data_IF_396093811459
#
_entry.id   IF_396093811459
#
_cell.length_a   1.000
_cell.length_b   1.000
_cell.length_c   1.000
_cell.angle_alpha   90.00
_cell.angle_beta   90.00
_cell.angle_gamma   90.00
#
_symmetry.space_group_name_H-M   'P 1'
#
loop_
_entity.id
_entity.type
_entity.pdbx_description
1 polymer ?
#
# COMPACT_ATOMS: atom_id res chain seq x y z
N UNK A 1 -10.51 7.90 -22.92
CA UNK A 1 -11.30 6.51 -23.34
C UNK A 1 -10.84 5.03 -22.17
N UNK A 2 -11.72 4.97 -21.66
CA UNK A 2 -11.73 3.67 -20.35
C UNK A 2 -11.66 2.18 -21.09
N UNK A 3 -10.75 1.56 -20.89
CA UNK A 3 -10.80 0.17 -21.31
C UNK A 3 -11.18 -0.85 -20.06
N UNK A 4 -11.89 -1.72 -20.52
CA UNK A 4 -12.08 -2.68 -19.96
C UNK A 4 -10.84 -3.94 -19.44
N UNK A 5 -11.27 -4.10 -18.23
CA UNK A 5 -9.61 -5.21 -17.55
C UNK A 5 -10.47 -6.59 -17.26
N UNK A 6 -9.86 -7.48 -18.27
CA UNK A 6 -10.45 -9.16 -17.97
C UNK A 6 -9.64 -9.77 -16.70
N UNK A 7 -9.99 -10.72 -16.34
CA UNK A 7 -8.98 -11.37 -15.55
C UNK A 7 -7.60 -12.09 -16.12
N UNK A 8 -6.66 -11.70 -14.98
CA UNK A 8 -5.44 -12.25 -15.81
C UNK A 8 -4.35 -10.85 -16.20
N UNK A 9 -5.15 -9.95 -16.67
CA UNK A 9 -4.49 -8.49 -17.07
C UNK A 9 -3.75 -7.74 -16.02
N UNK A 10 -2.74 -7.37 -16.95
CA UNK A 10 -1.64 -6.96 -15.97
C UNK A 10 -1.56 -5.11 -16.47
N UNK A 11 -1.59 -4.56 -16.12
CA UNK A 11 -0.93 -2.97 -16.11
C UNK A 11 -0.02 -2.27 -15.51
N UNK A 12 0.75 -1.48 -15.68
CA UNK A 12 1.44 -0.40 -14.93
C UNK A 12 0.58 0.83 -14.62
N UNK A 13 0.63 1.06 -13.69
CA UNK A 13 -0.18 2.66 -13.08
C UNK A 13 0.57 2.97 -11.98
N UNK A 14 0.95 4.29 -11.84
CA UNK A 14 1.44 5.31 -11.38
C UNK A 14 0.60 6.44 -10.57
N UNK A 15 1.37 6.39 -9.43
CA UNK A 15 0.01 7.48 -8.38
C UNK A 15 0.68 8.49 -8.11
N UNK A 16 0.33 9.65 -8.23
CA UNK A 16 0.83 10.98 -7.88
C UNK A 16 0.40 11.88 -6.33
N UNK A 17 0.82 11.95 -5.97
CA UNK A 17 0.63 12.65 -4.26
C UNK A 17 1.55 14.03 -4.36
N UNK A 18 0.46 15.27 -3.85
CA UNK A 18 1.47 16.10 -3.72
C UNK A 18 1.29 16.85 -1.86
N UNK A 19 1.49 17.67 -1.39
CA UNK A 19 2.07 18.24 -0.09
C UNK A 19 1.04 17.07 0.75
N UNK A 20 1.65 15.94 1.12
CA UNK A 20 1.68 14.86 2.09
C UNK A 20 1.73 15.20 3.66
N UNK A 21 1.21 15.39 4.52
CA UNK A 21 1.72 15.44 6.11
C UNK A 21 1.91 14.43 6.92
N UNK A 22 1.63 14.55 7.69
CA UNK A 22 1.61 13.56 9.18
C UNK A 22 0.32 12.21 8.64
N UNK A 23 -1.16 12.91 8.06
CA UNK A 23 -1.95 12.69 8.16
C UNK A 23 -1.52 11.63 6.88
N UNK A 24 -1.83 9.92 7.17
CA UNK A 24 -1.51 8.96 6.93
C UNK A 24 -2.73 8.87 5.70
N UNK A 25 -1.93 8.67 4.40
CA UNK A 25 -2.73 8.95 2.97
C UNK A 25 -2.44 7.46 2.67
N UNK A 26 -3.58 6.69 1.75
CA UNK A 26 -3.43 5.28 1.10
C UNK A 26 -2.57 5.97 -0.56
N UNK A 27 -1.36 5.16 -0.67
CA UNK A 27 -0.54 4.85 -1.38
C UNK A 27 -1.60 4.38 -3.07
N UNK A 28 -1.70 3.13 -2.62
CA UNK A 28 -2.57 2.13 -3.06
C UNK A 28 -3.54 1.42 -2.11
N UNK A 29 -5.00 1.66 -2.81
CA UNK A 29 -5.87 0.69 -1.58
C UNK A 29 -6.24 -0.20 -2.52
N UNK A 30 -6.14 -0.87 -1.51
CA UNK A 30 -6.37 -3.03 -2.57
C UNK A 30 -7.66 -2.92 -2.91
N UNK A 31 -7.56 -4.36 -3.83
CA UNK A 31 -8.67 -4.66 -4.32
C UNK A 31 -9.51 -5.92 -4.71
N UNK A 32 -10.12 -6.42 -3.89
CA UNK A 32 -10.16 -7.82 -3.87
C UNK A 32 -9.95 -8.50 -5.15
N UNK A 33 -9.23 -9.68 -5.57
CA UNK A 33 -8.51 -10.20 -6.56
C UNK A 33 -7.69 -9.51 -7.53
N UNK A 34 -7.01 -8.66 -6.64
CA UNK A 34 -5.98 -8.13 -7.23
C UNK A 34 -4.88 -8.37 -6.67
N UNK A 35 -3.56 -8.50 -6.98
CA UNK A 35 -2.13 -8.27 -6.95
C UNK A 35 -1.16 -7.11 -7.41
N UNK A 36 -0.94 -6.62 -6.36
CA UNK A 36 0.04 -5.05 -6.74
C UNK A 36 1.59 -5.63 -6.30
N UNK A 37 2.12 -5.40 -7.46
CA UNK A 37 3.62 -5.15 -7.24
C UNK A 37 3.97 -4.08 -7.44
N UNK A 38 4.92 -3.43 -6.58
CA UNK A 38 5.18 -1.95 -6.24
C UNK A 38 6.69 -2.05 -6.84
N UNK A 39 7.35 -1.62 -7.91
CA UNK A 39 8.15 -1.47 -8.75
C UNK A 39 9.07 -0.30 -7.79
N UNK A 40 8.70 0.47 -7.85
CA UNK A 40 9.33 2.16 -7.15
C UNK A 40 8.76 2.92 -6.25
N UNK A 41 9.24 3.71 -5.24
CA UNK A 41 8.67 4.94 -4.53
C UNK A 41 9.50 6.22 -4.45
N UNK A 42 9.55 7.11 -4.75
CA UNK A 42 9.87 8.32 -5.03
C UNK A 42 9.35 9.21 -4.27
N UNK A 43 10.25 9.64 -3.26
CA UNK A 43 9.80 11.10 -2.55
C UNK A 43 10.54 11.68 -2.37
N UNK A 44 9.89 13.42 -2.81
CA UNK A 44 10.57 14.01 -2.36
C UNK A 44 9.87 15.34 -1.22
N UNK A 45 10.78 15.88 -0.51
CA UNK A 45 10.84 16.94 0.85
C UNK A 45 10.77 18.33 0.23
N UNK A 46 9.41 18.57 -0.14
CA UNK A 46 9.16 19.95 -0.29
C UNK A 46 9.35 20.92 0.52
N UNK A 47 8.33 20.66 1.99
CA UNK A 47 9.15 21.67 3.41
C UNK A 47 8.86 20.60 4.32
N UNK A 48 10.02 20.51 5.17
CA UNK A 48 10.27 20.09 6.59
C UNK A 48 10.14 21.07 7.59
N UNK A 49 8.88 20.66 8.51
CA UNK A 49 9.01 21.45 9.91
C UNK A 49 10.50 21.00 10.66
N UNK A 50 11.30 20.57 10.55
CA UNK A 50 12.42 20.03 10.91
C UNK A 50 13.66 19.47 10.25
N UNK A 51 14.42 19.67 10.25
CA UNK A 51 15.75 19.05 9.53
C UNK A 51 15.37 17.44 9.79
N UNK A 52 15.80 16.28 9.30
CA UNK A 52 15.14 15.00 9.55
C UNK A 52 13.96 14.57 10.26
N UNK A 53 12.88 14.95 9.68
CA UNK A 53 11.75 14.91 10.17
C UNK A 53 11.62 13.53 8.68
N UNK A 54 11.02 12.45 9.29
CA UNK A 54 10.53 11.13 8.66
C UNK A 54 9.56 11.18 7.35
N UNK A 55 9.91 10.40 6.67
CA UNK A 55 8.72 10.05 5.74
C UNK A 55 8.82 8.59 6.19
N UNK A 56 7.65 7.80 5.87
CA UNK A 56 7.79 6.21 6.34
C UNK A 56 6.60 5.83 5.14
N UNK A 57 6.18 4.46 4.87
CA UNK A 57 5.84 3.92 4.13
C UNK A 57 5.42 2.82 4.68
N UNK A 58 3.93 1.95 5.09
CA UNK A 58 4.19 0.89 5.45
C UNK A 58 2.74 -0.14 4.99
N UNK A 59 2.77 -0.84 4.65
CA UNK A 59 1.61 -1.93 4.25
C UNK A 59 0.60 -2.18 5.76
N UNK A 60 -0.70 -2.13 5.51
CA UNK A 60 -1.92 -2.62 6.25
C UNK A 60 -2.34 -3.40 6.01
N UNK A 61 -3.33 -4.74 6.59
CA UNK A 61 -3.90 -5.37 6.37
C UNK A 61 -3.22 -6.83 6.17
N UNK A 62 -4.19 -7.76 6.33
CA UNK A 62 -3.80 -9.40 6.71
C UNK A 62 -5.21 -10.39 6.07
N UNK A 63 -4.92 -11.43 5.96
CA UNK A 63 -6.03 -12.06 5.96
C UNK A 63 -6.12 -13.22 7.23
N UNK A 64 -6.84 -13.45 7.19
CA UNK A 64 -7.89 -14.32 8.28
C UNK A 64 -6.67 -15.52 9.57
N UNK A 65 -6.11 -16.15 8.20
CA UNK A 65 -5.51 -16.94 8.99
C UNK A 65 -4.51 -16.86 10.04
N UNK A 66 -3.17 -15.33 9.77
CA UNK A 66 -2.75 -15.08 10.88
C UNK A 66 -3.43 -14.57 12.18
N UNK A 67 -4.57 -14.34 12.33
CA UNK A 67 -5.72 -13.88 13.43
C UNK A 67 -4.69 -12.36 13.72
N UNK A 68 -4.21 -11.87 13.01
CA UNK A 68 -3.69 -10.05 13.43
C UNK A 68 -4.36 -9.40 13.15
N UNK A 69 -4.52 -8.26 13.81
CA UNK A 69 -5.78 -7.34 13.54
C UNK A 69 -4.77 -6.13 13.59
N UNK A 70 -5.20 -5.12 12.49
CA UNK A 70 -4.67 -3.61 12.63
C UNK A 70 -3.29 -3.58 12.27
N UNK A 71 -2.18 -4.74 11.94
CA UNK A 71 -0.94 -4.78 11.93
C UNK A 71 -0.24 -3.77 10.59
N UNK A 72 0.59 -2.97 11.26
CA UNK A 72 1.36 -2.34 10.26
C UNK A 72 2.68 -3.06 9.88
N UNK A 73 3.35 -3.12 8.64
CA UNK A 73 4.51 -3.47 8.39
C UNK A 73 5.42 -2.34 7.73
N UNK A 74 6.34 -1.65 8.36
CA UNK A 74 7.19 -0.53 7.62
C UNK A 74 7.48 -1.13 6.22
N UNK A 75 7.50 -0.57 5.28
CA UNK A 75 8.40 -0.68 4.29
C UNK A 75 10.12 -0.20 4.23
N UNK A 76 9.73 1.31 4.57
CA UNK A 76 10.69 1.98 5.48
C UNK A 76 10.48 3.39 5.97
N UNK A 77 11.32 3.28 7.00
CA UNK A 77 11.51 4.96 7.28
C UNK A 77 12.48 6.14 7.18
N UNK A 78 12.87 6.98 6.21
CA UNK A 78 13.70 7.61 6.11
C UNK A 78 13.54 9.39 6.36
N UNK A 79 15.05 9.47 7.33
CA UNK A 79 14.70 10.75 7.70
C UNK A 79 15.41 11.67 6.55
N UNK A 80 14.68 12.83 6.15
CA UNK A 80 14.55 13.54 5.18
C UNK A 80 15.38 14.86 5.30
N UNK A 81 15.69 15.96 4.33
CA UNK A 81 16.33 16.94 4.55
C UNK A 81 15.63 17.76 3.24
N UNK A 82 15.58 19.07 3.69
CA UNK A 82 14.77 19.82 2.57
C UNK A 82 15.32 19.68 1.55
N UNK A 83 14.42 19.72 0.01
CA UNK A 83 14.42 19.29 -1.47
C UNK A 83 14.94 18.88 -1.53
N UNK A 84 15.63 17.40 -0.39
CA UNK A 84 16.08 15.95 -0.79
C UNK A 84 15.02 15.10 -1.20
N UNK A 85 15.24 13.82 -1.76
CA UNK A 85 14.82 12.93 -2.38
C UNK A 85 14.82 11.44 -1.83
N UNK A 86 14.03 10.28 -1.96
CA UNK A 86 14.23 9.25 -1.62
C UNK A 86 13.26 8.71 -2.30
N UNK A 87 14.49 6.97 -3.45
CA UNK A 87 13.44 6.73 -3.84
C UNK A 87 13.92 4.63 -3.53
N UNK A 88 13.09 4.70 -2.83
CA UNK A 88 12.83 2.79 -2.75
C UNK A 88 12.35 2.33 -4.06
N UNK A 89 13.07 1.13 -4.34
CA UNK A 89 13.44 0.17 -5.46
C UNK A 89 13.60 -1.28 -5.84
N UNK A 90 13.31 -1.95 -4.10
CA UNK A 90 13.09 -2.91 -3.54
C UNK A 90 11.76 -3.05 -3.85
N UNK A 91 11.39 -4.23 -5.35
CA UNK A 91 10.05 -4.82 -5.02
C UNK A 91 9.86 -5.55 -4.20
N UNK A 92 8.24 -5.55 -4.22
CA UNK A 92 7.78 -6.10 -2.99
C UNK A 92 5.81 -6.63 -3.36
N UNK A 93 5.44 -7.85 -3.34
CA UNK A 93 4.01 -7.49 -3.73
C UNK A 93 2.97 -7.71 -2.83
N UNK A 94 2.34 -7.35 -2.89
CA UNK A 94 0.92 -7.78 -1.83
C UNK A 94 -0.41 -8.32 -2.32
N UNK A 95 -1.36 -8.66 -1.67
CA UNK A 95 -2.44 -9.05 -1.84
C UNK A 95 -3.67 -7.85 -1.81
N UNK A 96 -4.59 -7.37 -3.00
CA UNK A 96 -5.30 -6.39 -2.65
C UNK A 96 -6.27 -6.34 -2.02
N UNK A 97 -6.86 -7.52 -1.41
CA UNK A 97 -7.81 -8.03 -0.89
C UNK A 97 -8.16 -9.06 0.28
N UNK A 98 -8.72 -9.20 1.43
CA UNK A 98 -8.63 -10.43 2.08
C UNK A 98 -10.18 -10.72 2.42
N UNK A 99 -10.05 -12.32 2.46
CA UNK A 99 -11.38 -12.65 2.53
C UNK A 99 -11.97 -12.72 3.80
N UNK A 100 -13.36 -11.76 3.64
CA UNK A 100 -13.94 -11.14 5.30
C UNK A 100 -14.58 -12.02 5.83
N UNK A 101 -15.38 -13.47 5.52
CA UNK A 101 -16.28 -14.21 6.11
C UNK A 101 -15.38 -15.06 7.06
N UNK A 102 -14.25 -14.78 7.07
CA UNK A 102 -13.58 -16.10 8.38
C UNK A 102 -13.39 -15.26 9.63
N UNK A 103 -13.91 -16.30 10.49
CA UNK A 103 -14.05 -15.78 11.87
C UNK A 103 -12.90 -15.67 12.71
N UNK A 104 -12.20 -16.53 12.18
CA UNK A 104 -11.05 -16.89 13.30
C UNK A 104 -9.89 -17.32 12.40
N UNK A 105 -8.73 -18.12 12.85
CA UNK A 105 -7.82 -18.95 11.68
C UNK A 105 -8.32 -19.84 10.90
N UNK A 106 -7.45 -19.29 9.44
CA UNK A 106 -7.36 -20.38 8.18
C UNK A 106 -6.67 -22.11 8.61
N UNK A 107 -7.11 -22.90 9.50
CA UNK A 107 -6.61 -24.23 10.34
C UNK A 107 -6.72 -25.16 8.72
N UNK A 108 -7.37 -25.26 8.33
CA UNK A 108 -7.35 -26.38 7.10
C UNK A 108 -7.00 -25.93 5.41
N UNK A 109 -6.87 -26.80 4.75
CA UNK A 109 -6.58 -26.50 3.35
C UNK A 109 -7.71 -26.41 2.89
N UNK A 110 -8.94 -26.68 3.27
CA UNK A 110 -9.87 -26.23 2.54
C UNK A 110 -10.86 -24.23 2.97
N UNK A 111 -9.90 -24.50 4.00
CA UNK A 111 -10.42 -22.80 4.78
C UNK A 111 -9.44 -22.50 3.85
N UNK A 112 -7.84 -22.22 3.63
CA UNK A 112 -7.37 -21.54 2.67
C UNK A 112 -7.51 -21.37 1.35
N UNK A 113 -8.20 -22.42 0.92
CA UNK A 113 -8.86 -22.44 -0.86
C UNK A 113 -10.41 -21.59 -0.77
N UNK A 114 -11.17 -21.44 0.47
CA UNK A 114 -11.99 -20.38 0.14
C UNK A 114 -11.44 -18.97 -0.57
N UNK A 115 -12.67 -18.48 -1.15
CA UNK A 115 -12.12 -17.40 -1.91
C UNK A 115 -13.40 -16.33 -1.46
N UNK A 116 -13.84 -15.54 -0.15
CA UNK A 116 -14.94 -14.48 -0.06
C UNK A 116 -15.27 -13.25 -1.26
N UNK A 117 -16.17 -13.31 -1.44
CA UNK A 117 -16.41 -12.33 -2.90
C UNK A 117 -17.54 -11.50 -2.31
N UNK A 118 -17.20 -11.22 -0.77
CA UNK A 118 -17.55 -10.11 -0.14
C UNK A 118 -16.86 -8.69 -0.13
N UNK A 119 -17.67 -7.80 0.24
CA UNK A 119 -16.38 -6.30 0.21
C UNK A 119 -15.47 -6.51 1.28
N UNK A 120 -14.62 -6.74 1.15
CA UNK A 120 -13.25 -6.37 2.33
C UNK A 120 -13.09 -5.29 3.35
N UNK A 121 -13.48 -5.19 3.99
CA UNK A 121 -13.55 -4.10 4.90
C UNK A 121 -12.07 -3.72 5.84
N UNK A 122 -11.50 -4.57 5.43
CA UNK A 122 -9.93 -4.47 5.65
C UNK A 122 -8.99 -4.73 4.33
N UNK A 123 -8.69 -4.43 3.17
CA UNK A 123 -8.32 -4.57 1.81
C UNK A 123 -6.63 -4.56 2.44
N UNK A 124 -5.88 -5.13 2.02
CA UNK A 124 -4.57 -4.87 2.10
C UNK A 124 -4.16 -3.80 1.15
N UNK A 125 -3.33 -2.43 2.19
CA UNK A 125 -3.13 -0.89 1.61
C UNK A 125 -2.12 -0.42 2.14
N UNK A 126 -1.31 -0.15 0.94
CA UNK A 126 -0.05 0.68 1.36
C UNK A 126 -0.20 2.44 1.73
N UNK A 127 0.38 2.60 2.46
CA UNK A 127 0.29 3.79 3.15
C UNK A 127 1.62 4.82 3.32
N UNK A 128 1.11 5.91 3.31
CA UNK A 128 2.59 6.64 3.78
C UNK A 128 2.03 8.04 4.67
N UNK A 129 3.18 8.39 5.31
CA UNK A 129 2.85 9.57 5.73
C UNK A 129 4.08 10.49 6.95
N UNK A 130 3.91 11.28 6.58
CA UNK A 130 4.87 12.10 7.41
C UNK A 130 5.16 12.51 8.94
N UNK A 131 6.21 13.08 9.41
CA UNK A 131 6.41 12.83 10.84
C UNK A 131 5.41 14.05 12.02
N UNK A 132 5.27 15.36 10.71
CA UNK A 132 4.96 16.71 11.20
C UNK A 132 3.84 16.98 10.09
N UNK A 133 2.28 17.80 11.12
CA UNK A 133 1.27 18.25 10.26
C UNK A 133 2.06 19.22 9.28
N UNK A 134 3.32 20.09 9.59
CA UNK A 134 3.88 21.33 8.52
C UNK A 134 5.03 20.73 7.29
N UNK A 135 4.87 19.57 7.16
CA UNK A 135 5.55 18.91 6.55
C UNK A 135 4.81 18.68 4.82
N UNK A 136 5.47 18.82 3.91
CA UNK A 136 4.72 18.43 2.64
C UNK A 136 5.86 17.63 2.05
N UNK A 137 5.04 16.85 1.48
CA UNK A 137 6.54 15.37 0.70
C UNK A 137 5.11 15.28 -0.69
N UNK A 138 6.06 15.04 -1.65
CA UNK A 138 5.48 14.58 -3.06
C UNK A 138 5.65 13.58 -3.34
N UNK A 139 5.32 12.45 -3.79
CA UNK A 139 5.33 10.97 -4.05
C UNK A 139 4.82 10.45 -4.69
N UNK A 140 5.55 9.69 -5.82
CA UNK A 140 5.44 8.84 -6.75
C UNK A 140 5.57 7.66 -6.66
N UNK A 141 4.38 6.68 -6.78
CA UNK A 141 4.37 5.28 -6.77
C UNK A 141 4.22 4.53 -7.79
N UNK A 142 5.02 3.88 -8.59
CA UNK A 142 4.85 3.06 -9.43
C UNK A 142 4.95 1.27 -9.58
N UNK A 143 3.83 0.63 -9.77
CA UNK A 143 3.49 -0.56 -9.34
C UNK A 143 2.28 -1.21 -10.61
N UNK A 144 2.72 -2.54 -10.58
CA UNK A 144 2.02 -3.36 -11.62
C UNK A 144 0.75 -3.72 -10.96
N UNK A 145 -0.58 -3.55 -11.74
CA UNK A 145 -1.44 -3.78 -10.82
C UNK A 145 -2.02 -4.81 -11.89
N UNK A 146 -2.36 -6.66 -11.05
CA UNK A 146 -2.76 -7.77 -11.69
C UNK A 146 -4.09 -7.67 -11.28
N UNK A 147 -5.30 -8.15 -12.08
CA UNK A 147 -6.34 -8.48 -11.82
C UNK A 147 -6.77 -9.96 -12.07
N UNK A 148 -6.68 -11.06 -10.88
CA UNK A 148 -6.73 -11.95 -10.84
C UNK A 148 -8.47 -12.88 -10.92
N UNK A 149 -9.44 -11.48 -11.21
CA UNK A 149 -11.06 -11.79 -11.14
C UNK A 149 -11.34 -12.08 -12.12
#
# INVERSE_FOLDING_TARGET
MAIARGPGTEIIRCHNFEDVNDTGIPLIVGVQHHIYTVLSIVVHADVLNAAGDYARCYLVGYDSFGAATGQRIYIFRQDMQVAGSFVWNDKFSFNGGEPTDFSGTMDSEADQNLISDQAVSTSQTLYFNGEHSADRFDIVVTFIDQNNA
#
